data_IF_969138290147
#
_entry.id   IF_969138290147
#
_cell.length_a   1.000
_cell.length_b   1.000
_cell.length_c   1.000
_cell.angle_alpha   90.00
_cell.angle_beta   90.00
_cell.angle_gamma   90.00
#
_symmetry.space_group_name_H-M   'P 1'
#
loop_
_entity.id
_entity.type
_entity.pdbx_description
1 polymer ?
#
# COMPACT_ATOMS: atom_id res chain seq x y z
N UNK A 1 -28.06 12.66 -16.70
CA UNK A 1 -27.59 11.86 -15.76
C UNK A 1 -25.78 12.61 -15.23
N UNK A 2 -26.28 13.07 -14.57
CA UNK A 2 -24.33 13.57 -13.70
C UNK A 2 -24.13 12.15 -13.37
N UNK A 3 -22.50 12.24 -13.14
CA UNK A 3 -21.80 11.04 -12.73
C UNK A 3 -21.93 10.65 -11.35
N UNK A 4 -22.04 11.94 -10.41
CA UNK A 4 -22.58 11.62 -8.96
C UNK A 4 -24.07 10.79 -8.87
N UNK A 5 -25.49 11.57 -9.71
CA UNK A 5 -26.30 10.92 -9.74
C UNK A 5 -26.28 9.59 -9.75
N UNK A 6 -25.57 8.94 -10.81
CA UNK A 6 -25.20 7.41 -11.37
C UNK A 6 -24.82 7.08 -10.07
N UNK A 7 -23.42 7.03 -9.56
CA UNK A 7 -22.98 6.48 -8.42
C UNK A 7 -23.78 6.30 -7.02
N UNK A 8 -24.41 7.29 -6.79
CA UNK A 8 -25.48 7.65 -5.72
C UNK A 8 -26.59 6.22 -6.09
N UNK A 9 -26.92 6.34 -7.30
CA UNK A 9 -28.43 5.40 -7.36
C UNK A 9 -27.41 4.03 -7.83
N UNK A 10 -26.29 3.82 -7.85
CA UNK A 10 -25.78 2.36 -7.86
C UNK A 10 -25.21 1.65 -7.03
N UNK A 11 -24.74 2.52 -6.42
CA UNK A 11 -23.69 2.31 -4.94
C UNK A 11 -24.30 2.83 -3.70
N UNK A 12 -24.90 3.90 -3.62
CA UNK A 12 -24.86 4.67 -2.72
C UNK A 12 -26.25 4.98 -1.41
N UNK A 13 -27.58 4.73 -2.52
CA UNK A 13 -28.95 4.28 -2.23
C UNK A 13 -29.47 3.61 -1.59
N UNK A 14 -28.86 2.22 -1.40
CA UNK A 14 -29.41 1.28 -0.98
C UNK A 14 -28.34 0.70 -0.22
N UNK A 15 -28.86 0.46 1.33
CA UNK A 15 -27.69 0.28 2.65
C UNK A 15 -26.72 -0.79 2.16
N UNK A 16 -27.63 -1.99 1.52
CA UNK A 16 -26.76 -3.66 1.40
C UNK A 16 -26.03 -3.19 0.48
N UNK A 17 -25.98 -2.24 -0.59
CA UNK A 17 -25.30 -2.38 -2.08
C UNK A 17 -23.74 -1.41 -1.12
N UNK A 18 -24.51 -0.30 -0.06
CA UNK A 18 -23.52 1.11 0.28
C UNK A 18 -22.64 -0.47 1.26
N UNK A 19 -22.76 -0.99 2.11
CA UNK A 19 -21.84 -2.10 2.56
C UNK A 19 -21.17 -2.63 2.27
N UNK A 20 -21.44 -3.59 1.06
CA UNK A 20 -20.96 -4.48 0.31
C UNK A 20 -19.55 -3.31 -0.04
N UNK A 21 -20.17 -1.97 -0.85
CA UNK A 21 -19.00 -1.16 -1.95
C UNK A 21 -18.52 -0.83 -0.41
N UNK A 22 -18.52 -0.31 1.13
CA UNK A 22 -17.63 -0.44 1.98
C UNK A 22 -15.96 -1.38 1.99
N UNK A 23 -16.72 -2.68 2.56
CA UNK A 23 -16.24 -4.00 2.35
C UNK A 23 -14.97 -4.18 1.06
N UNK A 24 -15.67 -4.10 0.14
CA UNK A 24 -14.94 -4.31 -1.35
C UNK A 24 -13.91 -2.89 -1.53
N UNK A 25 -14.01 -1.76 -0.91
CA UNK A 25 -13.52 -0.50 -1.43
C UNK A 25 -12.43 -0.55 -0.38
N UNK A 26 -12.53 -1.17 1.15
CA UNK A 26 -11.53 -1.20 2.00
C UNK A 26 -10.50 -2.36 2.08
N UNK A 27 -10.74 -3.52 1.52
CA UNK A 27 -9.78 -4.78 0.91
C UNK A 27 -8.88 -3.89 -0.20
N UNK A 28 -9.54 -3.53 -1.40
CA UNK A 28 -8.96 -2.60 -2.41
C UNK A 28 -7.74 -1.57 -1.83
N UNK A 29 -8.01 -0.44 -0.72
CA UNK A 29 -7.44 0.49 -0.16
C UNK A 29 -6.53 0.36 0.93
N UNK A 30 -6.86 -1.13 1.45
CA UNK A 30 -5.77 -1.34 2.56
C UNK A 30 -4.66 -2.04 2.06
N UNK A 31 -4.93 -2.59 0.49
CA UNK A 31 -3.47 -3.05 -0.49
C UNK A 31 -2.44 -2.26 -1.25
N UNK A 32 -3.60 -0.97 -1.81
CA UNK A 32 -2.72 -0.09 -2.49
C UNK A 32 -2.14 1.04 -1.34
N UNK A 33 -2.73 1.31 -0.31
CA UNK A 33 -2.44 2.19 0.58
C UNK A 33 -1.34 1.97 1.47
N UNK A 34 -1.17 0.22 1.60
CA UNK A 34 0.00 -0.25 2.04
C UNK A 34 0.97 -0.26 1.32
N UNK A 35 1.44 -0.22 0.22
CA UNK A 35 2.19 -0.44 -0.90
C UNK A 35 2.75 0.94 -1.03
N UNK A 36 1.65 2.08 -1.17
CA UNK A 36 1.93 3.56 -1.17
C UNK A 36 2.76 4.31 -0.46
N UNK A 37 2.39 3.63 1.24
CA UNK A 37 3.22 3.75 2.16
C UNK A 37 4.28 3.46 2.24
N UNK A 38 4.90 2.39 2.31
CA UNK A 38 6.31 1.36 2.07
C UNK A 38 6.78 2.03 0.79
N UNK A 39 6.55 2.30 -0.10
CA UNK A 39 6.94 2.88 -1.04
C UNK A 39 7.83 4.12 -0.86
N UNK A 40 6.69 5.09 -0.55
CA UNK A 40 6.64 6.73 0.36
C UNK A 40 7.89 6.46 0.78
N UNK A 41 7.76 5.78 2.17
CA UNK A 41 8.88 5.63 3.63
C UNK A 41 10.04 5.18 2.75
N UNK A 42 9.90 4.31 1.99
CA UNK A 42 11.25 3.37 1.56
C UNK A 42 12.30 4.35 0.61
N UNK A 43 11.33 5.31 -0.52
CA UNK A 43 11.83 6.41 -0.85
C UNK A 43 12.50 7.81 -0.27
N UNK A 44 11.22 8.26 1.11
CA UNK A 44 12.36 9.00 1.76
C UNK A 44 13.51 8.38 2.52
N UNK A 45 13.34 6.98 3.10
CA UNK A 45 14.80 6.57 3.75
C UNK A 45 15.45 5.53 3.08
N UNK A 46 15.79 6.01 2.14
CA UNK A 46 16.72 5.40 0.87
C UNK A 46 18.18 5.05 1.69
N UNK A 47 18.90 3.97 1.63
CA UNK A 47 20.11 3.75 2.11
C UNK A 47 20.31 4.20 4.01
N UNK A 48 19.30 4.05 4.22
CA UNK A 48 18.99 3.73 5.73
C UNK A 48 18.51 2.73 6.16
N UNK A 49 17.65 2.02 5.82
CA UNK A 49 17.06 0.69 6.24
C UNK A 49 17.88 -0.34 6.13
N UNK A 50 17.39 -0.86 7.04
CA UNK A 50 17.96 -2.79 7.29
C UNK A 50 18.34 -3.46 5.81
N UNK A 51 17.40 -3.22 4.83
CA UNK A 51 16.98 -3.89 4.13
C UNK A 51 18.00 -3.12 2.35
N UNK A 52 18.82 -2.13 2.96
CA UNK A 52 19.26 -1.22 2.53
C UNK A 52 20.82 -2.02 2.73
N UNK A 53 20.97 -1.92 3.42
CA UNK A 53 22.47 -2.48 4.26
C UNK A 53 22.68 -3.92 4.40
N UNK A 54 21.95 -4.57 4.56
CA UNK A 54 22.25 -6.07 4.48
C UNK A 54 23.03 -6.86 3.83
N UNK A 55 23.12 -6.39 2.37
CA UNK A 55 24.04 -6.58 0.96
C UNK A 55 25.37 -5.92 1.12
N UNK A 56 25.56 -4.68 1.99
CA UNK A 56 27.24 -4.51 2.83
C UNK A 56 27.72 -4.86 3.88
N UNK A 57 26.67 -5.46 4.78
CA UNK A 57 26.71 -6.02 5.84
C UNK A 57 27.40 -7.28 5.66
N UNK A 58 26.64 -7.87 4.87
CA UNK A 58 26.69 -9.58 4.18
C UNK A 58 27.95 -9.86 3.62
N UNK A 59 28.79 -8.54 2.68
CA UNK A 59 29.81 -8.58 2.19
C UNK A 59 30.55 -8.29 2.99
N UNK A 60 30.74 -7.65 4.39
CA UNK A 60 32.13 -7.24 5.32
C UNK A 60 32.52 -8.49 5.96
N UNK A 61 30.80 -9.33 6.54
CA UNK A 61 31.04 -11.02 7.14
C UNK A 61 31.98 -11.54 6.16
N UNK A 62 31.81 -11.63 5.10
CA UNK A 62 32.46 -12.59 4.55
C UNK A 62 33.91 -12.30 3.87
N UNK A 63 34.31 -11.36 4.53
CA UNK A 63 35.71 -11.05 4.00
C UNK A 63 36.21 -10.39 5.28
N UNK A 64 35.81 -10.48 6.27
CA UNK A 64 36.42 -10.90 8.03
C UNK A 64 37.18 -12.29 8.24
N UNK A 65 36.52 -13.22 7.74
CA UNK A 65 37.04 -14.78 7.42
C UNK A 65 37.97 -15.25 6.82
N UNK A 66 38.80 -14.59 5.90
CA UNK A 66 39.75 -14.89 5.39
C UNK A 66 40.94 -13.77 5.80
#
# INVERSE_FOLDING_TARGET
MSLTQTVYNAVFKRTSTFALAIVVGAVFFERCFDQLGDGLYNYINQGKQFKDLRKDIALREAGEDD
#
